data_IF_843877297092
#
_entry.id   IF_843877297092
#
_cell.length_a   1.000
_cell.length_b   1.000
_cell.length_c   1.000
_cell.angle_alpha   90.00
_cell.angle_beta   90.00
_cell.angle_gamma   90.00
#
_symmetry.space_group_name_H-M   'P 1'
#
loop_
_entity.id
_entity.type
_entity.pdbx_description
1 polymer ?
#
# COMPACT_ATOMS: atom_id res chain seq x y z
N UNK A 1 22.18 5.41 38.35
CA UNK A 1 20.36 5.46 37.94
C UNK A 1 19.77 6.56 36.59
N UNK A 2 19.86 7.40 36.80
CA UNK A 2 19.20 7.94 35.60
C UNK A 2 19.61 8.18 34.01
N UNK A 3 20.90 8.28 33.89
CA UNK A 3 21.56 7.68 32.56
C UNK A 3 20.93 6.38 31.88
N UNK A 4 21.05 5.50 32.70
CA UNK A 4 20.72 3.92 32.43
C UNK A 4 19.06 3.99 32.06
N UNK A 5 18.42 4.78 32.74
CA UNK A 5 16.93 4.66 32.55
C UNK A 5 16.61 5.78 31.48
N UNK A 6 17.14 6.95 31.05
CA UNK A 6 17.03 7.49 29.12
C UNK A 6 17.86 6.08 28.39
N UNK A 7 18.61 5.60 28.71
CA UNK A 7 19.03 4.44 27.82
C UNK A 7 18.62 3.53 27.21
N UNK A 8 17.71 2.99 28.09
CA UNK A 8 16.20 1.95 28.28
C UNK A 8 15.41 2.55 27.52
N UNK A 9 14.53 3.80 27.84
CA UNK A 9 13.40 4.22 27.16
C UNK A 9 13.81 4.66 25.88
N UNK A 10 15.21 4.61 25.44
CA UNK A 10 15.67 5.35 23.82
C UNK A 10 15.72 3.82 23.75
N UNK A 11 16.26 2.62 24.08
CA UNK A 11 16.47 1.63 23.40
C UNK A 11 14.89 1.03 22.99
N UNK A 12 14.14 1.00 24.28
CA UNK A 12 12.28 0.62 23.55
C UNK A 12 11.74 1.55 22.89
N UNK A 13 12.24 2.82 22.79
CA UNK A 13 11.97 3.91 21.69
C UNK A 13 12.18 3.26 20.24
N UNK A 14 13.32 2.65 20.18
CA UNK A 14 14.14 2.37 18.98
C UNK A 14 13.54 1.03 18.71
N UNK A 15 13.34 -0.09 18.93
CA UNK A 15 12.60 -1.12 19.18
C UNK A 15 11.36 -1.32 19.06
N UNK A 16 10.41 -0.25 19.26
CA UNK A 16 9.34 -0.05 19.02
C UNK A 16 9.24 1.00 17.49
N UNK A 17 9.51 1.19 17.53
CA UNK A 17 9.87 2.09 15.70
C UNK A 17 10.26 1.40 14.75
N UNK A 18 11.18 0.62 14.77
CA UNK A 18 11.38 -0.40 14.39
C UNK A 18 10.21 -1.85 14.15
N UNK A 19 9.61 -1.90 14.80
CA UNK A 19 8.38 -2.80 15.01
C UNK A 19 6.81 -1.55 15.05
N UNK A 20 6.93 -0.80 14.14
CA UNK A 20 5.99 0.22 13.63
C UNK A 20 5.84 1.34 12.55
N UNK A 21 6.80 0.47 11.65
CA UNK A 21 6.60 0.99 9.85
C UNK A 21 5.61 0.29 9.51
N UNK A 22 4.29 0.17 9.52
CA UNK A 22 3.29 -0.83 8.97
C UNK A 22 3.50 -0.04 7.35
N UNK A 23 3.62 -1.21 6.54
CA UNK A 23 3.65 -0.61 5.21
C UNK A 23 2.30 -0.43 4.62
N UNK A 24 2.21 0.99 4.18
CA UNK A 24 1.07 1.37 3.71
C UNK A 24 0.99 1.00 2.32
N UNK A 25 -0.65 0.41 2.36
CA UNK A 25 -1.50 -0.48 0.79
C UNK A 25 -1.92 0.30 0.35
N UNK A 26 -2.40 0.68 -0.76
CA UNK A 26 -3.56 1.02 -1.83
C UNK A 26 -4.35 -0.36 -2.87
N UNK A 27 -5.48 -0.42 -2.51
CA UNK A 27 -5.11 -1.62 -3.47
C UNK A 27 -6.03 -1.48 -4.03
N UNK A 28 -6.10 -1.94 -5.69
CA UNK A 28 -6.99 -1.34 -6.70
C UNK A 28 -7.06 -2.39 -7.60
N UNK A 29 -8.78 -2.79 -7.51
CA UNK A 29 -9.31 -3.90 -7.97
C UNK A 29 -10.85 -3.54 -8.64
N UNK A 30 -11.19 -3.77 -9.86
CA UNK A 30 -12.58 -3.64 -10.11
C UNK A 30 -13.83 -4.93 -9.59
N UNK A 31 -13.02 -5.98 -9.34
CA UNK A 31 -14.37 -7.72 -8.59
C UNK A 31 -14.17 -7.21 -7.48
N UNK A 32 -15.29 -6.70 -6.89
CA UNK A 32 -15.75 -6.65 -5.07
C UNK A 32 -14.99 -7.69 -4.42
N UNK A 33 -15.30 -9.28 -5.32
CA UNK A 33 -15.25 -10.26 -4.46
C UNK A 33 -13.77 -10.24 -4.02
N UNK A 34 -12.86 -10.30 -5.40
CA UNK A 34 -11.59 -10.56 -5.47
C UNK A 34 -10.99 -9.32 -4.43
N UNK A 35 -11.56 -8.07 -4.39
CA UNK A 35 -10.98 -6.63 -3.74
C UNK A 35 -10.77 -7.34 -1.93
N UNK A 36 -11.96 -7.62 -1.68
CA UNK A 36 -12.02 -8.29 -0.40
C UNK A 36 -11.31 -9.21 0.21
N UNK A 37 -10.93 -10.54 -0.75
CA UNK A 37 -10.25 -11.41 -0.69
C UNK A 37 -8.62 -10.85 -0.44
N UNK A 38 -8.67 -10.48 -1.47
CA UNK A 38 -7.13 -9.62 -1.28
C UNK A 38 -6.88 -8.80 0.29
N UNK A 39 -7.99 -7.88 0.29
CA UNK A 39 -7.66 -6.85 1.66
C UNK A 39 -7.58 -8.00 3.19
N UNK A 40 -8.58 -9.25 3.20
CA UNK A 40 -8.86 -9.75 4.15
C UNK A 40 -7.03 -10.89 4.13
N UNK A 41 -6.49 -11.08 3.16
CA UNK A 41 -5.11 -11.67 3.35
C UNK A 41 -4.42 -10.70 4.17
N UNK A 42 -4.20 -9.66 3.63
CA UNK A 42 -3.43 -8.66 3.65
C UNK A 42 -3.65 -7.83 5.16
N UNK A 43 -4.78 -8.11 5.75
CA UNK A 43 -5.14 -7.48 7.32
C UNK A 43 -4.71 -8.52 8.13
N UNK A 44 -3.93 -10.05 7.71
CA UNK A 44 -4.04 -10.84 8.71
C UNK A 44 -2.19 -10.50 9.23
N UNK A 45 -1.87 -9.93 8.71
CA UNK A 45 -0.31 -9.28 8.57
C UNK A 45 -0.26 -8.12 9.35
N UNK A 46 0.27 -8.18 10.41
CA UNK A 46 0.82 -6.55 11.38
C UNK A 46 1.28 -5.35 10.85
N UNK A 47 2.17 -5.92 9.88
CA UNK A 47 2.74 -4.67 9.32
C UNK A 47 2.53 -4.49 8.34
N UNK A 48 1.56 -4.65 7.74
CA UNK A 48 0.32 -3.71 6.53
C UNK A 48 -0.48 -3.35 6.94
N UNK A 49 -0.87 -2.17 6.66
CA UNK A 49 -1.76 -1.38 6.70
C UNK A 49 -2.73 -0.86 5.33
N UNK A 50 -3.82 -1.16 5.32
CA UNK A 50 -4.83 -0.92 3.88
C UNK A 50 -5.25 0.42 3.78
N UNK A 51 -4.63 1.75 3.42
CA UNK A 51 -4.97 3.13 3.58
C UNK A 51 -5.93 3.45 2.48
N UNK A 52 -6.21 2.60 1.49
CA UNK A 52 -7.41 2.55 0.60
C UNK A 52 -7.65 1.72 -0.57
N UNK A 53 -9.36 1.69 -1.21
CA UNK A 53 -9.14 1.00 -2.25
C UNK A 53 -9.90 1.66 -3.35
N UNK A 54 -9.45 1.24 -4.47
CA UNK A 54 -9.81 1.60 -5.74
C UNK A 54 -11.02 0.65 -6.53
N UNK A 55 -11.88 1.01 -7.29
CA UNK A 55 -12.71 -0.18 -7.99
C UNK A 55 -12.52 0.22 -9.59
N UNK A 56 -11.57 1.14 -9.94
CA UNK A 56 -11.65 2.06 -11.06
C UNK A 56 -9.92 2.17 -11.49
N UNK A 57 -9.23 2.29 -12.39
CA UNK A 57 -7.74 3.30 -12.50
C UNK A 57 -7.81 4.42 -12.58
N UNK A 58 -8.86 5.56 -12.30
CA UNK A 58 -9.18 7.01 -12.37
C UNK A 58 -8.79 7.63 -10.75
N UNK A 59 -9.69 6.28 -10.34
CA UNK A 59 -9.69 6.41 -8.45
C UNK A 59 -8.21 6.01 -7.86
N UNK A 60 -8.10 4.82 -8.61
CA UNK A 60 -6.02 4.77 -8.28
C UNK A 60 -5.13 5.46 -8.74
N UNK A 61 -5.27 6.19 -9.20
CA UNK A 61 -4.23 7.82 -9.59
C UNK A 61 -4.66 8.75 -8.53
N UNK A 62 -6.07 8.99 -8.39
CA UNK A 62 -6.37 10.12 -7.57
C UNK A 62 -6.07 9.51 -5.80
N UNK A 63 -6.27 8.24 -5.61
CA UNK A 63 -5.91 8.08 -3.80
C UNK A 63 -4.51 7.64 -3.75
N UNK A 64 -4.16 7.58 -5.08
CA UNK A 64 -2.43 7.50 -4.81
C UNK A 64 -1.86 8.86 -4.38
N UNK A 65 -2.44 9.61 -5.15
CA UNK A 65 -1.88 11.37 -5.01
C UNK A 65 -2.15 11.19 -3.57
N UNK A 66 -3.29 10.94 -3.08
CA UNK A 66 -3.98 12.00 -1.89
C UNK A 66 -3.31 10.87 -0.83
N UNK A 67 -3.03 10.01 -0.49
CA UNK A 67 -3.33 8.48 0.62
C UNK A 67 -1.60 8.77 0.24
N UNK A 68 -1.14 8.66 -0.91
CA UNK A 68 1.09 8.04 -0.54
C UNK A 68 1.26 7.12 -0.20
N UNK A 69 0.94 6.35 -0.74
CA UNK A 69 0.73 4.73 0.01
C UNK A 69 2.44 4.27 -0.66
N UNK A 70 2.53 3.36 0.25
CA UNK A 70 4.18 3.04 0.37
C UNK A 70 3.86 1.72 -1.23
N UNK A 71 2.90 1.41 -1.30
CA UNK A 71 2.42 -0.03 -2.20
C UNK A 71 1.29 0.31 -2.61
N UNK A 72 1.12 -0.15 -3.92
CA UNK A 72 0.10 0.09 -5.10
C UNK A 72 -0.25 -0.94 -4.96
N UNK A 73 -0.82 -2.24 -4.86
CA UNK A 73 -1.70 -3.67 -5.61
C UNK A 73 -2.79 -3.18 -6.66
N UNK A 74 -2.27 -3.41 -8.00
CA UNK A 74 -2.98 -2.99 -9.14
C UNK A 74 -3.26 -3.86 -9.76
N UNK A 75 -4.51 -4.26 -10.19
CA UNK A 75 -5.05 -4.96 -11.69
C UNK A 75 -5.10 -4.43 -13.05
N UNK A 76 -4.31 -5.43 -13.81
CA UNK A 76 -4.33 -4.44 -15.06
C UNK A 76 -5.94 -4.21 -15.99
N UNK A 77 -6.33 -5.13 -15.82
CA UNK A 77 -7.92 -5.33 -16.63
C UNK A 77 -9.37 -4.44 -15.62
N UNK A 78 -8.91 -3.08 -15.77
CA UNK A 78 -9.62 -2.16 -14.57
C UNK A 78 -10.25 -1.67 -15.89
N UNK A 79 -11.77 -0.73 -15.29
CA UNK A 79 -12.79 0.56 -16.02
C UNK A 79 -11.26 1.94 -16.40
N UNK A 80 -12.56 2.35 -16.70
CA UNK A 80 -12.21 3.68 -17.29
C UNK A 80 -10.44 4.07 -17.95
N UNK A 81 -9.70 3.39 -16.61
CA UNK A 81 -8.21 3.67 -16.91
C UNK A 81 -7.75 2.37 -16.52
N UNK A 82 -6.88 1.88 -17.67
CA UNK A 82 -6.34 0.53 -17.60
C UNK A 82 -5.02 0.78 -16.11
N UNK A 83 -4.75 -0.60 -15.53
CA UNK A 83 -4.37 -0.87 -14.76
C UNK A 83 -2.49 -0.64 -14.86
N UNK A 84 -2.16 -0.74 -15.83
CA UNK A 84 -0.88 -0.66 -16.66
C UNK A 84 -0.58 1.19 -16.92
N UNK A 85 -1.87 1.97 -17.28
CA UNK A 85 -1.60 3.52 -17.54
C UNK A 85 -1.83 3.95 -16.35
N UNK A 86 -2.60 3.97 -15.46
CA UNK A 86 -2.82 4.05 -14.15
C UNK A 86 -1.65 3.95 -13.63
N UNK A 87 -0.71 2.96 -13.53
CA UNK A 87 0.29 2.44 -13.00
C UNK A 87 1.70 3.71 -13.25
N UNK A 88 1.56 4.26 -15.05
CA UNK A 88 2.55 5.31 -15.13
C UNK A 88 2.19 6.29 -14.79
N UNK A 89 1.40 7.00 -14.71
CA UNK A 89 0.31 8.01 -14.06
C UNK A 89 0.80 8.47 -12.35
N UNK A 90 0.55 6.92 -11.60
CA UNK A 90 1.35 7.21 -10.27
C UNK A 90 2.63 7.25 -10.35
N UNK A 91 3.42 6.58 -10.99
CA UNK A 91 4.56 6.55 -11.18
C UNK A 91 5.49 7.76 -10.93
N UNK A 92 4.76 8.78 -12.13
CA UNK A 92 4.97 10.06 -12.33
C UNK A 92 4.56 10.83 -11.15
N UNK A 93 3.80 10.94 -10.37
CA UNK A 93 3.00 12.17 -9.54
C UNK A 93 3.95 11.25 -7.86
N UNK A 94 4.23 10.39 -7.68
CA UNK A 94 5.02 9.81 -6.38
C UNK A 94 6.40 9.49 -6.83
N UNK A 95 7.42 10.78 -6.81
CA UNK A 95 9.00 10.58 -7.13
C UNK A 95 9.19 9.52 -6.12
N UNK A 96 10.34 8.81 -6.64
CA UNK A 96 10.85 7.75 -5.98
C UNK A 96 11.67 8.26 -5.08
N UNK A 97 12.04 8.83 -4.14
CA UNK A 97 12.48 9.65 -3.38
C UNK A 97 12.40 9.14 -1.68
N UNK A 98 11.35 7.87 -1.44
CA UNK A 98 11.58 7.17 -0.93
C UNK A 98 11.03 5.78 -0.60
N UNK A 99 11.88 4.78 -0.81
CA UNK A 99 11.14 3.13 -0.65
C UNK A 99 9.71 2.85 -0.98
N UNK A 100 8.59 3.86 -1.52
CA UNK A 100 7.69 3.56 -2.66
C UNK A 100 7.90 2.55 -3.56
N UNK A 101 7.29 0.87 -3.50
CA UNK A 101 7.50 -0.08 -4.30
C UNK A 101 6.25 0.14 -5.02
N UNK A 102 5.88 -0.21 -6.33
CA UNK A 102 4.68 -0.28 -7.14
C UNK A 102 4.97 -2.00 -7.31
N UNK A 103 3.95 -2.60 -6.66
CA UNK A 103 3.52 -4.28 -7.39
C UNK A 103 2.26 -4.15 -8.37
N UNK A 104 2.62 -4.70 -9.79
CA UNK A 104 1.72 -4.84 -10.28
C UNK A 104 1.01 -6.53 -10.19
N UNK A 105 -0.37 -6.72 -9.97
CA UNK A 105 -0.53 -8.28 -9.54
C UNK A 105 -1.62 -8.50 -10.91
N UNK A 106 -1.43 -9.10 -12.05
CA UNK A 106 -2.12 -9.59 -12.66
C UNK A 106 -3.08 -10.57 -11.57
N UNK A 107 -4.62 -9.88 -11.76
CA UNK A 107 -6.03 -10.76 -11.42
C UNK A 107 -6.08 -11.68 -12.63
N UNK A 108 -5.70 -12.67 -11.83
CA UNK A 108 -6.22 -14.43 -12.76
C UNK A 108 -7.86 -14.13 -12.62
N UNK A 109 -8.69 -13.79 -13.58
CA UNK A 109 -9.77 -13.56 -13.22
C UNK A 109 -10.24 -15.22 -13.30
N UNK A 110 -11.05 -15.59 -12.05
CA UNK A 110 -11.62 -17.05 -12.57
C UNK A 110 -12.19 -16.79 -13.23
N UNK A 111 -12.22 -18.01 -14.61
CA UNK A 111 -13.06 -18.15 -15.73
C UNK A 111 -14.82 -18.45 -15.15
#
# INVERSE_FOLDING_TARGET
MLKLNILLKRLILIVEKEAMNTIRILLAEDHVVVRQGTRQLLEREPDFEIVGEAGDGEEAVRLASQLKPEVVIMDVAMPKLSGIEATKQIKAILPAQGDSQLILVPAAKPE
#
